data_IF_404317640631
#
_entry.id   IF_404317640631
#
_cell.length_a   1.000
_cell.length_b   1.000
_cell.length_c   1.000
_cell.angle_alpha   90.00
_cell.angle_beta   90.00
_cell.angle_gamma   90.00
#
_symmetry.space_group_name_H-M   'P 1'
#
loop_
_entity.id
_entity.type
_entity.pdbx_description
1 polymer ?
#
# COMPACT_ATOMS: atom_id res chain seq x y z
N UNK A 1 -13.97 -21.56 -31.97
CA UNK A 1 -14.02 -22.46 -30.86
C UNK A 1 -14.79 -21.05 -29.49
N UNK A 2 -15.98 -20.96 -29.37
CA UNK A 2 -16.42 -19.78 -28.61
C UNK A 2 -16.44 -20.11 -27.40
N UNK A 3 -15.83 -19.17 -26.50
CA UNK A 3 -15.59 -19.49 -24.91
C UNK A 3 -16.84 -18.70 -24.54
N UNK A 4 -18.01 -19.78 -24.18
CA UNK A 4 -18.79 -18.97 -23.56
C UNK A 4 -18.92 -19.61 -22.03
N UNK A 5 -17.68 -19.12 -21.30
CA UNK A 5 -18.00 -18.60 -20.30
C UNK A 5 -19.06 -17.42 -19.12
N UNK A 6 -19.92 -18.19 -18.96
CA UNK A 6 -20.95 -17.36 -18.24
C UNK A 6 -20.54 -16.18 -17.45
N UNK A 7 -21.12 -15.03 -17.37
CA UNK A 7 -20.59 -13.90 -16.26
C UNK A 7 -20.71 -13.76 -15.28
N UNK A 8 -20.83 -14.77 -14.53
CA UNK A 8 -20.52 -14.99 -12.89
C UNK A 8 -19.41 -15.64 -13.19
N UNK A 9 -19.07 -16.81 -14.00
CA UNK A 9 -17.41 -17.71 -14.11
C UNK A 9 -16.32 -16.49 -13.94
N UNK A 10 -16.75 -15.64 -14.91
CA UNK A 10 -15.75 -14.87 -15.50
C UNK A 10 -15.60 -13.64 -14.36
N UNK A 11 -16.48 -13.56 -13.52
CA UNK A 11 -16.23 -12.42 -12.28
C UNK A 11 -15.84 -13.32 -11.02
N UNK A 12 -15.69 -14.37 -10.79
CA UNK A 12 -15.12 -15.55 -10.02
C UNK A 12 -13.27 -15.50 -10.31
N UNK A 13 -13.40 -15.90 -11.99
CA UNK A 13 -12.04 -16.07 -12.07
C UNK A 13 -11.37 -14.45 -12.11
N UNK A 14 -11.71 -13.85 -12.31
CA UNK A 14 -11.30 -12.17 -12.10
C UNK A 14 -10.71 -11.93 -10.88
N UNK A 15 -11.58 -12.05 -9.90
CA UNK A 15 -11.77 -11.68 -8.40
C UNK A 15 -10.56 -13.26 -8.01
N UNK A 16 -10.62 -14.17 -8.22
CA UNK A 16 -9.62 -14.57 -7.86
C UNK A 16 -7.82 -14.80 -8.27
N UNK A 17 -8.08 -14.29 -9.53
CA UNK A 17 -6.46 -13.74 -10.10
C UNK A 17 -6.61 -12.28 -9.33
N UNK A 18 -7.20 -11.26 -9.34
CA UNK A 18 -6.98 -10.23 -8.78
C UNK A 18 -6.26 -10.61 -6.82
N UNK A 19 -7.16 -11.52 -6.77
CA UNK A 19 -6.25 -11.87 -5.21
C UNK A 19 -4.69 -12.75 -5.02
N UNK A 20 -5.17 -13.08 -6.12
CA UNK A 20 -3.25 -13.87 -6.28
C UNK A 20 -2.47 -12.48 -6.49
N UNK A 21 -2.75 -11.75 -7.27
CA UNK A 21 -2.34 -10.35 -7.91
C UNK A 21 -1.79 -10.15 -6.56
N UNK A 22 -2.51 -9.60 -5.63
CA UNK A 22 -2.47 -8.88 -4.62
C UNK A 22 -1.47 -9.55 -3.56
N UNK A 23 -1.61 -11.42 -3.83
CA UNK A 23 -0.53 -11.41 -2.52
C UNK A 23 0.93 -12.12 -3.17
N UNK A 24 0.76 -11.34 -4.46
CA UNK A 24 2.23 -11.99 -5.65
C UNK A 24 2.75 -10.34 -5.48
N UNK A 25 2.44 -9.36 -4.63
CA UNK A 25 2.79 -7.66 -4.42
C UNK A 25 2.62 -7.66 -3.05
N UNK A 26 2.89 -8.71 -2.59
CA UNK A 26 3.15 -8.63 -0.71
C UNK A 26 4.26 -8.86 -0.49
N UNK A 27 4.89 -8.41 0.67
CA UNK A 27 5.67 -8.62 0.82
C UNK A 27 6.69 -7.97 2.67
N UNK A 28 7.51 -8.40 2.92
CA UNK A 28 7.31 -8.25 4.69
C UNK A 28 7.95 -6.49 4.34
N UNK A 29 7.71 -5.82 3.72
CA UNK A 29 8.02 -4.59 3.92
C UNK A 29 6.70 -3.86 3.59
N UNK A 30 5.35 -4.38 3.01
CA UNK A 30 4.50 -3.88 2.36
C UNK A 30 4.21 -4.10 1.02
N UNK A 31 3.62 -3.68 0.73
CA UNK A 31 2.76 -3.86 -1.01
C UNK A 31 4.00 -3.25 -2.17
N UNK A 32 4.05 -4.07 -2.97
CA UNK A 32 5.10 -3.07 -3.99
C UNK A 32 3.92 -3.14 -5.31
N UNK A 33 4.34 -2.08 -6.04
CA UNK A 33 3.31 -1.47 -7.24
C UNK A 33 3.72 -2.71 -8.12
N UNK A 34 4.87 -3.50 -8.26
CA UNK A 34 4.60 -4.71 -9.04
C UNK A 34 5.31 -5.59 -8.72
N UNK A 35 5.13 -7.25 -9.27
CA UNK A 35 5.93 -8.04 -8.58
C UNK A 35 6.99 -8.65 -9.26
N UNK A 36 6.91 -7.34 -10.66
CA UNK A 36 8.26 -7.99 -11.64
C UNK A 36 9.43 -7.05 -11.12
N UNK A 37 10.45 -7.92 -11.30
CA UNK A 37 12.18 -7.35 -11.17
C UNK A 37 12.48 -6.38 -11.80
N UNK A 38 11.72 -5.55 -12.74
CA UNK A 38 12.26 -5.00 -14.08
C UNK A 38 11.70 -3.56 -13.60
N UNK A 39 12.38 -2.30 -14.43
CA UNK A 39 12.16 -1.07 -13.84
C UNK A 39 11.74 -0.63 -13.05
N UNK A 40 12.49 -0.22 -11.94
CA UNK A 40 11.82 -0.19 -10.17
C UNK A 40 10.48 0.21 -9.80
N UNK A 41 9.84 -0.43 -10.21
CA UNK A 41 8.22 -0.75 -10.13
C UNK A 41 8.39 -1.90 -8.89
N UNK A 42 9.63 -2.56 -8.08
CA UNK A 42 9.55 -3.57 -6.95
C UNK A 42 10.13 -2.66 -5.77
N UNK A 43 8.71 -1.73 -5.83
CA UNK A 43 9.13 -0.75 -4.48
C UNK A 43 7.73 -0.67 -3.73
N UNK A 44 7.82 0.06 -2.33
CA UNK A 44 6.78 0.08 -1.83
C UNK A 44 6.50 1.36 -2.30
N UNK A 45 5.41 2.19 -3.47
CA UNK A 45 4.85 3.23 -3.55
C UNK A 45 3.75 3.87 -2.55
N UNK A 46 3.58 5.01 -1.93
CA UNK A 46 2.55 5.32 -1.40
C UNK A 46 1.07 5.64 -1.71
N UNK A 47 1.01 5.87 -2.99
CA UNK A 47 -0.08 5.86 -3.73
C UNK A 47 -0.75 4.28 -4.12
N UNK A 48 -0.08 3.70 -4.77
CA UNK A 48 -0.35 1.53 -5.09
C UNK A 48 -0.45 1.05 -4.05
N UNK A 49 0.61 1.42 -3.04
CA UNK A 49 0.80 0.10 -1.69
C UNK A 49 -0.83 0.63 -0.91
N UNK A 50 -1.23 2.05 -0.89
CA UNK A 50 -2.67 1.75 -0.11
C UNK A 50 -3.54 2.07 -0.59
N UNK A 51 -3.72 1.75 -1.78
CA UNK A 51 -4.86 1.43 -2.66
C UNK A 51 -4.93 -0.28 -3.07
N UNK A 52 -3.99 -0.56 -2.98
CA UNK A 52 -3.85 -2.24 -3.44
C UNK A 52 -4.58 -2.80 -1.50
N UNK A 53 -3.33 -1.69 -0.37
CA UNK A 53 -3.91 -2.11 0.81
C UNK A 53 -5.52 -1.60 1.45
N UNK A 54 -6.58 -0.84 0.70
CA UNK A 54 -7.70 -0.85 0.65
C UNK A 54 -8.20 -1.97 -0.13
N UNK A 55 -8.10 -2.65 -1.36
CA UNK A 55 -8.62 -3.62 -1.89
C UNK A 55 -8.17 -4.93 -0.53
N UNK A 56 -7.59 -4.74 -0.52
CA UNK A 56 -7.02 -6.13 1.00
C UNK A 56 -7.95 -6.00 2.28
N UNK A 57 -8.17 -4.83 2.40
CA UNK A 57 -9.20 -4.40 3.82
C UNK A 57 -10.72 -4.77 3.02
N UNK A 58 -11.18 -4.95 1.71
CA UNK A 58 -12.09 -4.91 1.27
C UNK A 58 -12.63 -6.99 1.30
N UNK A 59 -10.96 -7.25 0.64
CA UNK A 59 -11.30 -8.63 0.92
C UNK A 59 -11.69 -9.53 2.22
N UNK A 60 -10.83 -8.82 3.11
CA UNK A 60 -11.30 -9.78 4.56
C UNK A 60 -9.87 -10.27 4.83
N UNK A 61 -8.98 -10.34 4.01
CA UNK A 61 -7.82 -11.64 4.02
C UNK A 61 -6.55 -11.16 4.87
N UNK A 62 -6.93 -11.46 6.06
CA UNK A 62 -5.79 -11.60 7.22
C UNK A 62 -4.17 -10.96 7.03
N UNK A 63 -3.04 -11.43 5.95
CA UNK A 63 -2.30 -11.76 5.22
C UNK A 63 -2.09 -10.59 4.25
N UNK A 64 -3.12 -10.27 3.43
CA UNK A 64 -3.29 -9.27 2.81
C UNK A 64 -3.40 -7.69 4.02
N UNK A 65 -3.97 -7.90 4.56
CA UNK A 65 -4.70 -6.68 5.81
C UNK A 65 -3.37 -6.46 6.35
N UNK A 66 -2.59 -7.49 6.73
CA UNK A 66 -1.10 -7.59 7.67
C UNK A 66 -0.29 -7.21 6.21
N UNK A 67 -0.36 -6.38 4.68
CA UNK A 67 0.20 -5.95 4.16
C UNK A 67 -0.05 -4.63 3.85
N UNK A 68 -1.25 -3.93 4.25
CA UNK A 68 -1.66 -2.88 4.29
C UNK A 68 -0.71 -2.05 5.91
N UNK A 69 -0.58 -2.62 6.41
CA UNK A 69 0.32 -2.56 7.69
C UNK A 69 1.72 -2.30 7.72
N UNK A 70 2.23 -3.42 6.88
CA UNK A 70 3.33 -3.11 6.41
C UNK A 70 3.89 -2.37 5.57
N UNK A 71 2.93 -1.68 4.81
CA UNK A 71 3.19 -0.79 3.58
C UNK A 71 3.13 1.08 4.92
N UNK A 72 1.85 1.14 5.70
CA UNK A 72 2.29 2.10 6.25
C UNK A 72 3.34 2.15 7.18
N UNK A 73 3.48 1.35 7.87
CA UNK A 73 4.60 1.57 8.04
C UNK A 73 6.16 1.77 7.93
N UNK A 74 6.56 1.59 6.74
CA UNK A 74 7.76 1.51 5.55
C UNK A 74 7.74 2.96 5.17
N UNK A 75 6.46 3.17 5.25
CA UNK A 75 6.51 4.33 4.23
C UNK A 75 6.62 5.57 5.81
N UNK A 76 5.97 5.47 6.76
CA UNK A 76 6.03 6.23 8.28
C UNK A 76 7.30 6.43 8.42
N UNK A 77 8.11 5.30 8.48
CA UNK A 77 9.69 4.32 9.64
C UNK A 77 10.43 5.71 8.26
N UNK A 78 10.21 5.95 6.83
CA UNK A 78 11.17 7.24 6.15
C UNK A 78 10.43 8.07 5.92
N UNK A 79 9.52 8.50 6.94
CA UNK A 79 9.32 10.10 6.70
C UNK A 79 10.52 10.79 7.00
N UNK A 80 10.41 12.22 5.58
CA UNK A 80 11.02 13.02 5.80
C UNK A 80 11.57 14.17 6.85
N UNK A 81 12.03 15.15 7.13
CA UNK A 81 12.66 16.07 8.19
C UNK A 81 11.17 17.02 8.39
N UNK A 82 10.45 17.28 7.28
CA UNK A 82 9.59 18.31 7.06
C UNK A 82 8.03 17.51 6.92
N UNK A 83 8.07 15.95 7.64
CA UNK A 83 6.96 15.10 7.58
C UNK A 83 6.34 14.99 6.20
N UNK A 84 6.92 15.09 5.46
CA UNK A 84 6.78 14.15 4.02
C UNK A 84 6.89 13.14 4.09
N UNK A 85 5.73 12.59 3.47
CA UNK A 85 5.78 10.89 2.91
C UNK A 85 6.28 10.29 1.96
N UNK A 86 7.48 9.51 1.78
CA UNK A 86 8.26 9.52 0.68
C UNK A 86 6.82 8.88 -0.61
N UNK A 87 6.96 9.08 -1.72
CA UNK A 87 6.22 8.75 -2.85
C UNK A 87 6.56 7.31 -3.45
N UNK A 88 8.02 6.72 -3.21
CA UNK A 88 8.39 5.31 -3.37
C UNK A 88 9.63 5.08 -2.12
N UNK A 89 9.72 3.80 -1.60
CA UNK A 89 10.59 3.38 -0.86
C UNK A 89 11.31 2.31 -1.87
N UNK A 90 12.17 2.21 -2.10
CA UNK A 90 13.20 0.91 -2.03
C UNK A 90 14.20 0.22 -1.38
N UNK A 91 13.07 -0.51 0.04
CA UNK A 91 13.86 -1.14 1.22
C UNK A 91 15.16 -2.20 0.97
N UNK A 92 15.29 -2.12 -0.32
CA UNK A 92 16.23 -3.86 -0.22
C UNK A 92 17.35 -2.66 -0.43
N UNK A 93 17.41 -1.38 -1.77
CA UNK A 93 18.51 -0.61 -2.06
C UNK A 93 18.78 0.65 -0.73
N UNK A 94 17.92 0.93 0.26
CA UNK A 94 17.85 2.17 0.53
C UNK A 94 18.13 3.05 0.23
N UNK A 95 16.87 3.29 -0.85
CA UNK A 95 16.32 4.07 -1.87
C UNK A 95 14.84 4.71 -1.80
N UNK A 96 15.32 6.05 -0.98
CA UNK A 96 14.05 6.79 -0.63
C UNK A 96 13.34 8.06 -2.26
N UNK A 97 12.52 7.95 -2.68
CA UNK A 97 12.36 9.51 -3.18
C UNK A 97 11.06 10.02 -2.57
N UNK A 98 11.18 11.15 -2.51
CA UNK A 98 9.79 12.20 -1.90
C UNK A 98 9.46 12.72 -3.22
N UNK A 99 9.60 12.10 -4.49
CA UNK A 99 8.69 12.69 -5.54
C UNK A 99 9.11 13.69 -6.40
N UNK A 100 10.69 14.42 -6.15
CA UNK A 100 11.82 15.19 -6.70
C UNK A 100 11.02 16.64 -7.36
N UNK A 101 11.33 16.86 -8.66
CA UNK A 101 10.92 18.41 -9.78
C UNK A 101 9.66 18.13 -9.73
N UNK A 102 8.94 16.75 -9.47
CA UNK A 102 7.34 17.04 -9.99
C UNK A 102 6.41 16.35 -8.65
N UNK A 103 6.85 17.29 -7.79
CA UNK A 103 5.92 17.47 -6.05
C UNK A 103 4.69 16.47 -6.59
N UNK A 104 5.27 15.01 -5.89
CA UNK A 104 4.12 14.17 -5.79
C UNK A 104 3.57 14.45 -4.45
N UNK A 105 2.57 15.72 -4.60
CA UNK A 105 1.47 15.65 -3.09
C UNK A 105 0.76 14.92 -2.20
N UNK A 106 0.28 13.81 -3.62
CA UNK A 106 -0.36 12.65 -3.33
C UNK A 106 0.02 12.06 -2.26
N UNK A 107 1.03 11.58 -2.03
CA UNK A 107 2.04 10.45 -0.69
C UNK A 107 1.28 10.59 0.61
N UNK A 108 1.41 11.54 0.69
CA UNK A 108 0.89 12.12 2.28
C UNK A 108 -0.94 12.20 2.12
N UNK A 109 -1.42 12.45 1.52
CA UNK A 109 -3.29 11.86 1.67
C UNK A 109 -3.21 11.00 1.46
N UNK A 110 -2.75 10.17 0.60
CA UNK A 110 -2.87 8.42 0.56
C UNK A 110 -2.72 7.58 1.88
N UNK A 111 -1.06 8.50 2.33
CA UNK A 111 -0.76 7.85 4.00
C UNK A 111 -1.72 7.86 5.27
N UNK A 112 -2.10 9.10 4.94
CA UNK A 112 -3.36 9.63 5.76
C UNK A 112 -4.54 8.60 5.52
N UNK A 113 -5.24 8.67 4.28
CA UNK A 113 -6.36 7.73 4.16
C UNK A 113 -6.47 6.05 4.44
N UNK A 114 -5.12 5.75 4.45
CA UNK A 114 -4.52 4.36 4.48
C UNK A 114 -4.42 3.45 5.97
N UNK A 115 -3.72 5.17 6.90
CA UNK A 115 -3.72 4.61 8.27
C UNK A 115 -5.08 4.75 8.55
N UNK A 116 -6.15 5.99 8.25
CA UNK A 116 -7.66 5.79 8.92
C UNK A 116 -8.45 4.39 8.59
N UNK A 117 -8.05 4.50 7.32
CA UNK A 117 -8.82 2.83 7.17
C UNK A 117 -8.60 2.23 7.53
N UNK A 118 -7.13 1.67 7.88
CA UNK A 118 -6.71 0.59 8.60
C UNK A 118 -7.28 0.64 9.82
N UNK A 119 -7.04 1.42 10.49
CA UNK A 119 -7.50 1.38 11.71
C UNK A 119 -8.65 0.96 11.70
N UNK A 120 -9.82 1.76 11.00
CA UNK A 120 -11.50 2.09 11.24
C UNK A 120 -11.85 0.34 11.21
N UNK A 121 -10.83 -0.55 10.10
CA UNK A 121 -10.71 -1.67 9.96
C UNK A 121 -10.54 -2.79 10.81
N UNK A 122 -9.97 -2.67 11.53
CA UNK A 122 -9.13 -3.48 12.00
C UNK A 122 -9.53 -2.92 13.63
N UNK A 123 -9.74 -1.92 14.57
CA UNK A 123 -9.63 -1.35 15.62
C UNK A 123 -7.92 -1.68 16.20
N UNK A 124 -6.99 -1.39 15.45
CA UNK A 124 -5.31 -1.98 15.74
C UNK A 124 -5.37 -0.21 16.57
N UNK A 125 -5.80 -0.05 18.23
CA UNK A 125 -5.19 1.06 18.51
C UNK A 125 -4.10 1.29 18.96
N UNK A 126 -2.87 0.46 19.00
CA UNK A 126 -1.67 0.55 19.31
C UNK A 126 -1.27 0.78 17.80
N UNK A 127 -1.08 0.57 16.53
CA UNK A 127 -0.73 0.90 15.68
C UNK A 127 -1.04 2.55 15.54
N UNK A 128 -2.76 2.51 15.81
CA UNK A 128 -2.76 4.24 16.19
C UNK A 128 -1.81 4.80 16.58
N UNK A 129 -2.29 4.55 17.65
CA UNK A 129 -0.76 5.53 18.86
C UNK A 129 0.65 5.67 17.93
N UNK A 130 1.20 4.65 17.02
CA UNK A 130 2.66 4.97 16.62
C UNK A 130 2.29 5.41 15.48
N UNK A 131 1.10 6.03 14.85
CA UNK A 131 1.01 6.60 13.56
C UNK A 131 0.76 7.93 13.94
N UNK A 132 0.35 8.41 15.08
CA UNK A 132 -0.33 9.65 16.05
C UNK A 132 0.85 10.39 15.55
N UNK A 133 1.99 10.66 15.98
CA UNK A 133 3.12 11.12 15.58
C UNK A 133 3.83 11.46 14.15
N UNK A 134 3.41 10.69 13.70
CA UNK A 134 3.50 10.71 12.41
C UNK A 134 2.57 11.68 11.27
N UNK A 135 1.49 10.91 11.56
CA UNK A 135 0.22 12.32 10.99
C UNK A 135 -0.06 13.49 10.90
N UNK A 136 0.20 13.67 12.96
CA UNK A 136 0.58 14.83 12.96
C UNK A 136 1.76 15.67 12.37
N UNK A 137 2.85 15.16 12.12
CA UNK A 137 4.24 15.87 11.42
C UNK A 137 3.45 15.79 9.59
N UNK A 138 2.88 15.30 9.00
CA UNK A 138 1.82 15.65 8.15
C UNK A 138 1.15 16.78 7.74
N UNK A 139 0.56 16.71 8.58
CA UNK A 139 -0.10 18.02 8.93
C UNK A 139 0.45 19.39 9.34
N UNK A 140 0.81 20.07 8.17
CA UNK A 140 1.25 21.29 7.85
C UNK A 140 1.03 22.50 8.72
#
# INVERSE_FOLDING_TARGET
>A
MNDTRSGPALFDEGYQRALALLHACNSEDGFLASPSRHDNYRRVWARDGVILGLAALMSGERELISGLRHTLLTLAHHQGPHGEIPSNVDTVADRISYGGTTGRVDADLWFIIGCCQYWRATGDDAFLGDMLPVLERVRF
#
